data_IF_399566835025
#
_entry.id   IF_399566835025
#
_cell.length_a   1.000
_cell.length_b   1.000
_cell.length_c   1.000
_cell.angle_alpha   90.00
_cell.angle_beta   90.00
_cell.angle_gamma   90.00
#
_symmetry.space_group_name_H-M   'P 1'
#
loop_
_entity.id
_entity.type
_entity.pdbx_description
1 polymer ?
#
# COMPACT_ATOMS: atom_id res chain seq x y z
N UNK A 1 -37.47 -30.27 -18.40
CA UNK A 1 -37.21 -30.04 -16.99
C UNK A 1 -36.94 -28.71 -16.70
N UNK A 2 -37.18 -27.83 -15.50
CA UNK A 2 -36.59 -27.14 -14.56
C UNK A 2 -35.60 -27.44 -13.27
N UNK A 3 -34.94 -26.60 -13.68
CA UNK A 3 -33.52 -26.84 -12.66
C UNK A 3 -33.51 -26.29 -11.61
N UNK A 4 -33.83 -27.01 -10.29
CA UNK A 4 -33.83 -26.47 -8.93
C UNK A 4 -32.57 -25.75 -8.49
N UNK A 5 -32.89 -24.86 -7.87
CA UNK A 5 -31.51 -24.40 -7.37
C UNK A 5 -31.06 -24.89 -6.31
N UNK A 6 -29.37 -25.19 -6.59
CA UNK A 6 -29.16 -26.03 -5.17
C UNK A 6 -28.65 -25.09 -4.06
N UNK A 7 -29.41 -25.82 -3.36
CA UNK A 7 -29.64 -24.92 -1.71
C UNK A 7 -28.50 -24.74 -1.44
N UNK A 8 -27.47 -23.56 -1.34
CA UNK A 8 -25.90 -23.31 -0.61
C UNK A 8 -26.32 -23.56 1.09
N UNK A 9 -25.77 -25.17 1.38
CA UNK A 9 -25.72 -24.91 3.16
C UNK A 9 -24.97 -23.86 3.43
N UNK A 10 -26.36 -23.35 4.48
CA UNK A 10 -26.10 -22.25 5.44
C UNK A 10 -24.57 -21.98 6.14
N UNK A 11 -24.61 -23.02 7.25
CA UNK A 11 -23.71 -23.44 7.99
C UNK A 11 -22.14 -23.36 7.19
N UNK A 12 -22.03 -24.01 5.30
CA UNK A 12 -20.88 -23.55 4.45
C UNK A 12 -20.72 -22.43 4.43
N UNK A 13 -21.55 -21.36 4.37
CA UNK A 13 -21.53 -19.78 3.91
C UNK A 13 -20.99 -19.33 5.51
N UNK A 14 -21.53 -19.39 6.47
CA UNK A 14 -21.10 -18.95 7.66
C UNK A 14 -19.74 -19.52 8.25
N UNK A 15 -19.13 -20.62 7.73
CA UNK A 15 -18.07 -20.91 8.27
C UNK A 15 -16.95 -20.30 7.33
N UNK A 16 -17.50 -20.48 6.36
CA UNK A 16 -16.84 -19.19 5.12
C UNK A 16 -16.38 -17.96 5.59
N UNK A 17 -17.32 -17.21 5.86
CA UNK A 17 -17.13 -15.86 6.36
C UNK A 17 -16.03 -15.77 7.63
N UNK A 18 -16.88 -16.44 8.70
CA UNK A 18 -15.96 -16.12 10.25
C UNK A 18 -14.52 -16.87 10.09
N UNK A 19 -14.13 -17.36 8.79
CA UNK A 19 -12.80 -18.35 8.21
C UNK A 19 -12.01 -16.89 7.40
N UNK A 20 -12.97 -16.39 6.87
CA UNK A 20 -12.19 -15.04 5.83
C UNK A 20 -11.99 -14.04 7.08
N UNK A 21 -12.60 -13.52 7.53
CA UNK A 21 -13.07 -12.42 9.04
C UNK A 21 -11.54 -13.14 9.85
N UNK A 22 -11.40 -14.38 10.46
CA UNK A 22 -10.26 -14.71 11.11
C UNK A 22 -8.96 -14.74 10.61
N UNK A 23 -9.03 -14.76 9.06
CA UNK A 23 -7.60 -14.40 7.97
C UNK A 23 -7.23 -12.99 8.28
N UNK A 24 -8.30 -12.47 7.88
CA UNK A 24 -7.53 -10.58 8.18
C UNK A 24 -7.37 -10.12 9.16
N UNK A 25 -8.57 -11.15 10.37
CA UNK A 25 -7.70 -10.49 11.90
C UNK A 25 -6.32 -11.18 12.27
N UNK A 26 -6.13 -12.22 11.93
CA UNK A 26 -4.72 -12.74 12.16
C UNK A 26 -3.63 -11.98 11.35
N UNK A 27 -4.09 -10.92 10.02
CA UNK A 27 -2.95 -10.55 9.34
C UNK A 27 -2.75 -9.70 10.34
N UNK A 28 -3.89 -8.76 10.66
CA UNK A 28 -3.82 -7.50 11.05
C UNK A 28 -3.57 -7.37 12.37
N UNK A 29 -3.81 -8.58 12.89
CA UNK A 29 -3.47 -7.87 14.59
C UNK A 29 -2.25 -9.04 14.90
N UNK A 30 -1.55 -9.75 13.94
CA UNK A 30 -0.73 -10.43 13.94
C UNK A 30 0.80 -10.72 13.05
N UNK A 31 0.34 -10.67 11.85
CA UNK A 31 1.15 -11.00 10.71
C UNK A 31 1.50 -9.44 10.74
N UNK A 32 0.67 -8.53 10.48
CA UNK A 32 1.63 -6.80 10.03
C UNK A 32 2.33 -6.36 11.29
N UNK A 33 1.82 -5.91 12.70
CA UNK A 33 3.02 -6.46 14.19
C UNK A 33 4.07 -6.72 13.90
N UNK A 34 4.26 -7.90 13.85
CA UNK A 34 4.92 -8.85 13.70
C UNK A 34 6.22 -8.59 12.36
N UNK A 35 5.75 -8.08 11.30
CA UNK A 35 6.53 -7.14 10.11
C UNK A 35 7.03 -6.62 10.40
N UNK A 36 6.25 -5.14 11.62
CA UNK A 36 6.55 -4.12 11.65
C UNK A 36 7.56 -3.97 12.94
N UNK A 37 7.44 -4.97 14.00
CA UNK A 37 8.89 -4.81 14.58
C UNK A 37 10.44 -5.53 13.94
N UNK A 38 10.44 -5.92 12.79
CA UNK A 38 11.81 -6.65 12.22
C UNK A 38 12.53 -4.79 12.09
N UNK A 39 13.72 -5.08 12.37
CA UNK A 39 14.75 -3.86 12.47
C UNK A 39 14.89 -2.96 11.26
N UNK A 40 14.50 -3.76 10.38
CA UNK A 40 14.96 -2.83 8.96
C UNK A 40 13.05 -2.25 8.71
N UNK A 41 12.43 -2.50 8.95
CA UNK A 41 11.14 -1.82 8.95
C UNK A 41 10.98 -0.90 9.57
N UNK A 42 11.35 -1.42 11.51
CA UNK A 42 10.96 -0.34 11.93
C UNK A 42 12.09 0.83 11.88
N UNK A 43 13.43 0.85 11.70
CA UNK A 43 13.95 2.15 10.81
C UNK A 43 13.54 2.71 9.90
N UNK A 44 12.64 2.08 8.86
CA UNK A 44 11.93 3.20 7.87
C UNK A 44 10.93 3.59 8.64
N UNK A 45 10.09 3.10 9.53
CA UNK A 45 9.43 3.90 10.37
C UNK A 45 9.85 4.76 11.24
N UNK A 46 10.37 4.60 12.05
CA UNK A 46 10.95 5.62 13.13
C UNK A 46 11.87 6.80 12.18
N UNK A 47 12.40 6.66 11.11
CA UNK A 47 12.48 7.94 9.92
C UNK A 47 11.60 8.66 9.57
N UNK A 48 10.67 7.88 9.14
CA UNK A 48 9.70 8.53 8.66
C UNK A 48 8.82 9.19 10.12
N UNK A 49 8.84 8.93 11.08
CA UNK A 49 8.04 9.66 12.45
C UNK A 49 8.81 10.72 12.61
N UNK A 50 10.14 10.95 12.28
CA UNK A 50 10.97 12.24 12.68
C UNK A 50 10.79 13.26 11.95
N UNK A 51 10.85 12.29 10.35
CA UNK A 51 10.53 13.60 9.14
C UNK A 51 9.15 14.55 9.53
N UNK A 52 8.51 13.64 10.25
CA UNK A 52 6.96 14.25 10.26
C UNK A 52 5.62 13.57 9.07
N UNK A 53 6.28 12.58 8.79
CA UNK A 53 5.48 12.47 7.60
C UNK A 53 4.63 11.30 8.50
N UNK A 54 3.49 11.85 8.02
CA UNK A 54 2.04 10.79 8.86
C UNK A 54 1.63 10.45 7.40
N UNK A 55 2.10 8.51 7.81
CA UNK A 55 1.59 7.81 6.48
C UNK A 55 0.21 7.09 6.66
N UNK A 56 -0.95 7.77 7.90
CA UNK A 56 -2.04 8.11 7.02
C UNK A 56 -2.91 8.93 6.67
N UNK A 57 -1.69 10.06 6.61
CA UNK A 57 -2.34 10.88 5.40
C UNK A 57 -2.68 10.43 4.14
N UNK A 58 -3.78 10.70 3.34
CA UNK A 58 -3.83 10.40 2.48
C UNK A 58 -3.28 11.93 1.36
N UNK A 59 -2.00 11.92 1.11
CA UNK A 59 -1.41 13.03 0.22
C UNK A 59 -1.55 12.81 -1.44
N UNK A 60 -2.29 12.19 -1.89
CA UNK A 60 -1.97 12.19 -3.02
C UNK A 60 -2.39 13.01 -4.03
N UNK A 61 -2.91 14.67 -3.48
CA UNK A 61 -3.57 15.12 -4.45
C UNK A 61 -2.77 17.08 -3.49
N UNK A 62 -1.92 17.30 -2.80
CA UNK A 62 -2.03 18.65 -2.17
C UNK A 62 -0.84 18.95 -1.58
N UNK A 63 0.31 18.01 -2.36
CA UNK A 63 1.65 18.63 -1.76
C UNK A 63 1.88 19.91 -2.24
N UNK A 64 2.22 20.95 -1.52
CA UNK A 64 2.87 22.14 -1.81
C UNK A 64 4.44 21.76 -2.22
N UNK A 65 4.66 21.78 -3.39
CA UNK A 65 6.14 21.34 -3.34
C UNK A 65 6.21 20.11 -4.51
N UNK A 66 5.10 19.40 -5.08
CA UNK A 66 5.48 18.72 -6.53
C UNK A 66 5.76 19.24 -7.36
N UNK A 67 4.96 20.87 -7.62
CA UNK A 67 5.71 21.53 -8.92
C UNK A 67 7.34 22.28 -8.81
N UNK A 68 7.46 22.30 -8.10
CA UNK A 68 9.13 22.25 -7.75
C UNK A 68 9.69 21.09 -8.06
N UNK A 69 9.50 20.36 -7.18
CA UNK A 69 10.15 19.18 -7.76
C UNK A 69 9.69 18.28 -9.32
N UNK A 70 8.67 18.76 -10.04
CA UNK A 70 8.95 18.36 -11.82
C UNK A 70 9.66 19.61 -12.22
N UNK A 71 9.77 20.32 -11.92
CA UNK A 71 10.61 21.82 -12.48
C UNK A 71 11.87 21.23 -12.24
N UNK A 72 12.51 20.65 -11.35
CA UNK A 72 13.79 20.45 -11.13
C UNK A 72 13.99 19.33 -11.96
N UNK A 73 12.98 18.26 -12.24
CA UNK A 73 13.51 17.12 -13.04
C UNK A 73 13.31 17.78 -14.87
N UNK A 74 12.31 18.69 -14.80
CA UNK A 74 12.44 18.92 -15.95
C UNK A 74 13.75 19.90 -17.11
N UNK A 75 14.40 20.51 -15.73
CA UNK A 75 15.51 21.01 -15.38
C UNK A 75 16.71 20.15 -15.81
N UNK A 76 16.55 19.17 -15.18
CA UNK A 76 17.61 18.21 -15.41
C UNK A 76 17.36 17.21 -16.82
N UNK A 77 16.40 17.28 -17.28
CA UNK A 77 16.22 16.26 -18.59
C UNK A 77 16.73 17.42 -19.72
N UNK A 78 16.54 18.08 -19.40
CA UNK A 78 16.91 19.86 -20.22
C UNK A 78 18.67 19.56 -20.66
N UNK A 79 19.37 19.30 -19.29
CA UNK A 79 20.31 19.68 -19.32
C UNK A 79 21.30 18.60 -19.75
N UNK A 80 20.49 17.75 -19.66
CA UNK A 80 20.98 16.29 -19.86
C UNK A 80 20.48 15.42 -21.36
N UNK A 81 19.87 16.48 -22.05
CA UNK A 81 18.62 15.80 -23.27
C UNK A 81 19.69 15.21 -24.53
N UNK A 82 21.24 15.42 -24.05
CA UNK A 82 21.52 14.94 -25.32
C UNK A 82 22.38 13.28 -24.83
N UNK A 83 22.75 12.48 -24.04
CA UNK A 83 23.20 11.61 -23.90
C UNK A 83 22.40 10.26 -23.59
N UNK A 84 21.21 10.38 -23.54
CA UNK A 84 20.61 9.06 -22.92
C UNK A 84 20.50 8.07 -24.48
N UNK A 85 20.29 8.70 -25.44
CA UNK A 85 19.54 7.59 -26.74
C UNK A 85 20.27 8.18 -28.38
N UNK A 86 21.93 8.25 -27.53
CA UNK A 86 22.49 8.63 -28.90
C UNK A 86 23.98 7.70 -29.27
N UNK A 87 23.01 7.14 -29.57
CA UNK A 87 23.99 5.58 -30.49
C UNK A 87 23.27 4.45 -31.02
#
# INVERSE_FOLDING_TARGET
>A
MPQMPSGSNPVRRIASFAAAVAAVATVWLVVLPAAGNRADVRGLIERNERLGIDPSAKFYTELPGMQGFLDNIDSALRRHGESFWGR
#
